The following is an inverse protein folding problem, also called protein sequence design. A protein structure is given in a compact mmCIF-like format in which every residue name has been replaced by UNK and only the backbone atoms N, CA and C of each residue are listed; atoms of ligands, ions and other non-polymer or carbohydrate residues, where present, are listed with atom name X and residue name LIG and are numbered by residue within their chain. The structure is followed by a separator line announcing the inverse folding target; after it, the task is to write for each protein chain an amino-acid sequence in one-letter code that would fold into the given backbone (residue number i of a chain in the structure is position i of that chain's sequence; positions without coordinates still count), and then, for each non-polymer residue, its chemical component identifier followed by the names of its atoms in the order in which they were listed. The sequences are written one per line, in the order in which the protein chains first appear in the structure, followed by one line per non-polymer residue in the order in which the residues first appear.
data_IF_679476113116
#
_entry.id   IF_679476113116
#
_cell.length_a   1.000
_cell.length_b   1.000
_cell.length_c   1.000
_cell.angle_alpha   90.00
_cell.angle_beta   90.00
_cell.angle_gamma   90.00
#
_symmetry.space_group_name_H-M   'P 1'
#
loop_
_entity.id
_entity.type
_entity.pdbx_description
1 polymer ?
#
# COMPACT_ATOMS: atom_id res chain seq x y z
N UNK A 1 -7.69 7.55 -13.98
CA UNK A 1 -7.69 8.32 -13.78
C UNK A 1 -6.04 9.27 -14.56
N UNK A 2 -6.10 8.52 -15.36
CA UNK A 2 -4.56 9.30 -16.19
C UNK A 2 -4.45 10.86 -16.32
N UNK A 3 -3.22 11.14 -15.87
CA UNK A 3 -3.48 12.83 -15.82
C UNK A 3 -3.63 13.43 -14.43
N UNK A 4 -4.04 12.83 -13.09
CA UNK A 4 -4.64 13.06 -12.08
C UNK A 4 -3.12 13.41 -10.65
N UNK A 5 -3.16 14.43 -10.43
CA UNK A 5 -2.32 13.97 -8.95
C UNK A 5 -2.74 13.71 -7.74
N UNK A 6 -1.66 12.83 -7.18
CA UNK A 6 -1.92 12.24 -6.04
C UNK A 6 -0.62 12.49 -4.81
N UNK A 7 -1.14 12.07 -3.40
CA UNK A 7 -0.17 12.14 -2.39
C UNK A 7 0.01 10.37 -2.48
N UNK A 8 1.31 9.90 -3.28
CA UNK A 8 1.46 8.65 -2.90
C UNK A 8 3.01 8.25 -1.38
N UNK A 9 1.76 7.41 -0.84
CA UNK A 9 2.38 7.17 0.61
C UNK A 9 2.74 5.74 0.87
N UNK A 10 3.75 5.40 1.48
CA UNK A 10 4.37 4.12 1.82
C UNK A 10 4.99 4.15 2.45
N UNK A 11 5.17 3.18 3.81
CA UNK A 11 5.76 2.82 4.60
C UNK A 11 6.26 1.24 4.52
N UNK A 12 6.91 0.77 3.83
CA UNK A 12 7.64 -0.76 3.06
C UNK A 12 9.02 -0.28 3.11
N UNK A 13 9.59 -1.60 2.88
CA UNK A 13 11.15 -1.37 2.98
C UNK A 13 11.25 -0.88 1.40
N UNK A 14 10.87 -0.89 0.47
CA UNK A 14 10.95 -0.31 -0.69
C UNK A 14 9.62 0.49 -1.51
N UNK A 15 9.92 1.69 -1.17
CA UNK A 15 8.43 2.45 -1.67
C UNK A 15 8.94 2.80 -3.15
N UNK A 16 9.88 2.84 -3.60
CA UNK A 16 10.70 2.67 -5.18
C UNK A 16 9.55 1.81 -6.27
N UNK A 17 9.33 0.78 -5.70
CA UNK A 17 8.51 0.41 -6.52
C UNK A 17 6.95 0.24 -6.41
N UNK A 18 6.40 0.51 -5.36
CA UNK A 18 5.30 1.25 -5.40
C UNK A 18 5.21 2.55 -6.61
N UNK A 19 5.93 3.75 -6.04
CA UNK A 19 5.83 4.99 -6.73
C UNK A 19 5.82 4.66 -8.63
N UNK A 20 6.86 4.04 -8.94
CA UNK A 20 7.31 3.59 -10.03
C UNK A 20 5.66 3.15 -10.92
N UNK A 21 5.77 1.92 -10.25
CA UNK A 21 4.15 1.45 -10.83
C UNK A 21 2.77 2.24 -10.69
N UNK A 22 3.05 3.63 -9.80
CA UNK A 22 1.62 4.67 -9.60
C UNK A 22 2.12 5.57 -10.79
N UNK A 23 3.76 5.79 -11.44
CA UNK A 23 3.44 6.50 -12.40
C UNK A 23 3.40 5.80 -13.52
N UNK A 24 3.94 4.66 -13.80
CA UNK A 24 3.75 3.92 -14.88
C UNK A 24 1.89 3.46 -15.04
N UNK A 25 1.41 3.96 -14.38
CA UNK A 25 -0.24 3.96 -14.63
C UNK A 25 -1.12 5.22 -14.61
N UNK A 26 0.03 6.29 -14.86
CA UNK A 26 0.29 7.62 -15.36
C UNK A 26 -0.62 8.42 -14.43
N UNK A 27 -0.28 8.48 -13.04
CA UNK A 27 -0.17 9.15 -12.12
C UNK A 27 0.43 10.28 -12.28
N UNK A 28 0.74 11.96 -11.55
CA UNK A 28 1.29 12.59 -11.12
C UNK A 28 1.69 12.30 -9.75
N UNK A 29 2.74 11.92 -8.93
CA UNK A 29 2.89 11.65 -7.58
C UNK A 29 3.52 12.14 -7.02
N UNK A 30 2.77 13.15 -5.60
CA UNK A 30 3.80 13.88 -4.45
C UNK A 30 4.31 12.47 -3.40
N UNK A 31 5.36 12.23 -3.62
CA UNK A 31 5.85 11.05 -2.95
C UNK A 31 6.15 11.49 -1.25
N UNK A 32 5.58 10.67 -0.51
CA UNK A 32 5.51 10.80 1.19
C UNK A 32 6.25 9.29 1.68
N UNK A 33 7.47 8.96 2.08
CA UNK A 33 7.92 7.68 2.15
C UNK A 33 8.11 8.20 4.14
N UNK A 34 7.55 7.25 4.45
CA UNK A 34 8.05 7.01 6.28
C UNK A 34 8.64 5.16 6.66
N UNK A 35 9.14 5.19 7.62
CA UNK A 35 10.11 4.18 8.34
C UNK A 35 8.97 3.17 7.48
N UNK A 36 9.65 1.72 7.46
CA UNK A 36 9.00 0.60 7.41
C UNK A 36 8.20 0.17 8.60
N UNK A 37 7.09 -0.10 8.73
CA UNK A 37 6.01 -0.26 9.76
C UNK A 37 5.69 1.26 10.66
N UNK A 38 5.61 2.18 9.87
CA UNK A 38 5.39 3.07 10.88
C UNK A 38 3.92 3.37 11.16
N UNK A 39 3.50 3.85 12.66
CA UNK A 39 2.26 4.27 12.97
C UNK A 39 2.26 5.53 12.47
N UNK A 40 1.01 5.37 11.76
CA UNK A 40 0.20 7.08 11.53
C UNK A 40 -0.55 7.81 12.28
N UNK A 41 0.11 8.48 12.76
CA UNK A 41 -1.37 9.37 12.88
C UNK A 41 -1.89 10.38 12.01
N UNK A 42 -3.13 10.53 11.97
CA UNK A 42 -4.15 11.75 11.35
C UNK A 42 -3.20 12.66 10.95
N UNK A 43 -2.29 13.70 11.75
CA UNK A 43 -1.83 14.96 11.32
C UNK A 43 -0.56 14.36 10.32
N UNK A 44 -0.05 13.37 10.24
CA UNK A 44 0.68 13.31 9.05
C UNK A 44 0.37 13.13 8.03
N UNK A 45 -1.00 12.89 7.73
CA UNK A 45 -1.58 12.68 6.37
C UNK A 45 -2.57 14.05 6.20
N UNK A 46 -2.57 14.53 6.76
CA UNK A 46 -3.59 15.81 6.41
C UNK A 46 -3.27 16.80 5.88
N UNK A 47 -3.07 16.37 4.40
CA UNK A 47 -2.34 17.87 3.81
C UNK A 47 -3.83 18.80 3.35
N UNK A 48 -3.31 19.82 2.58
CA UNK A 48 -3.86 20.91 3.02
C UNK A 48 -4.39 20.98 2.06
N UNK A 49 -4.70 20.14 0.79
CA UNK A 49 -5.36 20.24 -0.31
C UNK A 49 -6.28 18.99 -0.18
N UNK A 50 -7.11 18.91 -1.17
CA UNK A 50 -8.24 17.72 -1.74
C UNK A 50 -7.49 16.61 -2.45
N UNK A 51 -6.32 16.60 -2.65
CA UNK A 51 -5.62 15.13 -3.72
C UNK A 51 -6.10 14.01 -3.01
N UNK A 52 -6.11 13.01 -3.80
CA UNK A 52 -6.11 11.58 -3.36
C UNK A 52 -4.90 11.03 -2.38
N UNK A 53 -5.30 10.56 -0.99
CA UNK A 53 -3.91 9.98 -0.16
C UNK A 53 -4.17 8.55 -1.00
N UNK A 54 -2.87 8.15 -1.83
CA UNK A 54 -2.76 6.37 -2.41
C UNK A 54 -1.79 6.30 -1.78
N UNK A 55 -2.26 4.84 -0.78
CA UNK A 55 -0.89 4.05 -0.32
C UNK A 55 -0.86 2.14 -0.39
N UNK A 56 -0.17 1.65 0.00
CA UNK A 56 -0.61 0.39 0.06
C UNK A 56 -1.82 -0.21 1.10
N UNK A 57 -1.85 -1.67 0.99
CA UNK A 57 -3.13 -2.05 1.10
C UNK A 57 -2.91 -2.59 2.24
N UNK A 58 -1.23 -2.85 2.89
CA UNK A 58 -0.66 -2.59 4.33
C UNK A 58 -1.01 -1.71 5.26
N UNK A 59 -0.69 -0.20 4.58
CA UNK A 59 -0.51 1.40 5.03
C UNK A 59 -2.05 1.81 5.21
N UNK A 60 -3.01 1.12 4.54
CA UNK A 60 -4.37 1.54 4.36
C UNK A 60 -5.21 1.08 5.93
N UNK A 61 -4.64 -0.46 6.38
CA UNK A 61 -5.40 -1.10 7.30
C UNK A 61 -4.80 -0.29 8.78
N UNK A 62 -3.06 0.50 8.07
CA UNK A 62 -2.88 1.21 9.74
C UNK A 62 -3.76 2.76 10.09
N UNK A 63 -4.22 2.45 8.82
CA UNK A 63 -4.73 4.32 8.39
C UNK A 63 -6.11 4.38 9.09
N UNK A 64 -7.00 3.09 9.24
CA UNK A 64 -8.79 3.00 8.95
C UNK A 64 -9.17 3.73 9.67
N UNK A 65 -8.90 4.11 11.00
CA UNK A 65 -9.19 5.05 12.31
C UNK A 65 -9.94 6.09 11.85
N UNK A 66 -9.08 6.70 10.96
CA UNK A 66 -9.06 8.16 10.87
C UNK A 66 -9.26 8.82 9.31
N UNK A 67 -9.45 7.89 8.15
CA UNK A 67 -9.09 7.57 6.82
C UNK A 67 -10.53 8.16 6.59
N UNK A 68 -10.56 9.15 5.64
CA UNK A 68 -11.41 9.73 4.99
C UNK A 68 -11.47 9.70 3.38
N UNK A 69 -12.51 10.39 3.05
CA UNK A 69 -13.15 9.84 1.23
C UNK A 69 -11.43 10.07 0.39
N UNK A 70 -10.59 10.68 1.04
CA UNK A 70 -9.49 10.88 0.03
C UNK A 70 -8.46 9.88 0.14
N UNK A 71 -8.65 9.04 0.80
CA UNK A 71 -7.80 7.35 1.38
C UNK A 71 -8.18 6.51 0.12
N UNK A 72 -6.95 5.96 -0.08
CA UNK A 72 -7.34 4.93 -1.53
C UNK A 72 -6.16 3.96 -1.42
N UNK A 73 -6.27 2.55 -1.47
CA UNK A 73 -5.47 1.87 -1.75
C UNK A 73 -5.43 1.10 -2.89
N UNK A 74 -3.91 0.97 -3.13
CA UNK A 74 -4.08 -0.38 -4.49
C UNK A 74 -3.69 -1.14 -4.00
N UNK A 75 -5.28 -2.57 -4.30
CA UNK A 75 -5.04 -3.90 -3.65
C UNK A 75 -3.74 -4.62 -4.85
N UNK A 76 -3.27 -5.57 -4.10
CA UNK A 76 -2.57 -6.67 -4.66
C UNK A 76 -2.76 -8.23 -4.28
N UNK A 77 -3.21 -8.70 -5.81
CA UNK A 77 -3.75 -10.36 -5.61
C UNK A 77 -2.32 -11.10 -5.67
N UNK A 78 -2.56 -11.92 -4.90
CA UNK A 78 -1.08 -13.07 -4.62
C UNK A 78 -1.67 -13.87 -5.78
N UNK A 79 -1.01 -14.43 -7.16
CA UNK A 79 -1.48 -15.67 -8.15
C UNK A 79 -0.10 -16.85 -7.58
N UNK A 80 -0.31 -18.30 -6.85
CA UNK A 80 0.32 -19.04 -6.78
C UNK A 80 -0.25 -19.93 -7.77
N UNK A 81 0.76 -20.94 -8.04
CA UNK A 81 0.74 -22.23 -8.74
C UNK A 81 0.18 -23.12 -7.70
N UNK A 82 -0.82 -24.04 -8.11
CA UNK A 82 -1.35 -25.47 -7.67
C UNK A 82 -0.06 -26.49 -6.56
N UNK A 83 0.81 -26.17 -7.38
CA UNK A 83 2.06 -26.71 -6.73
C UNK A 83 2.64 -26.46 -5.33
N UNK A 84 2.89 -25.29 -5.54
CA UNK A 84 3.32 -24.16 -4.55
C UNK A 84 2.20 -24.18 -3.63
N UNK A 85 0.99 -23.90 -3.79
CA UNK A 85 -0.01 -23.88 -2.67
C UNK A 85 -0.33 -25.46 -1.76
N UNK A 86 0.28 -26.23 -3.02
CA UNK A 86 -0.07 -27.51 -1.92
C UNK A 86 1.00 -27.88 -1.24
N UNK A 87 2.57 -27.71 -1.26
CA UNK A 87 3.46 -27.32 -0.74
C UNK A 87 3.16 -26.87 0.32
N UNK A 88 2.73 -25.58 0.18
CA UNK A 88 2.89 -24.63 1.39
C UNK A 88 1.86 -25.19 2.57
N UNK A 89 1.09 -25.82 1.97
CA UNK A 89 0.18 -26.34 3.08
C UNK A 89 0.63 -27.28 3.78
N UNK A 90 1.20 -28.33 3.16
CA UNK A 90 1.55 -29.41 3.71
C UNK A 90 2.78 -28.56 4.75
N UNK A 91 3.60 -28.06 4.26
CA UNK A 91 4.56 -27.41 5.54
C UNK A 91 4.12 -26.74 6.63
N UNK A 92 2.99 -26.26 6.78
CA UNK A 92 2.24 -25.56 7.40
C UNK A 92 1.05 -26.68 8.51
N UNK A 93 1.09 -27.64 8.09
CA UNK A 93 0.56 -28.76 8.63
C UNK A 93 1.43 -29.23 9.36
N UNK A 94 2.67 -29.54 9.03
CA UNK A 94 3.90 -30.23 9.90
C UNK A 94 4.05 -29.82 10.96
N UNK A 95 4.51 -27.91 11.06
CA UNK A 95 4.99 -27.10 11.90
C UNK A 95 3.69 -26.95 13.11
N UNK A 96 2.48 -27.22 13.11
CA UNK A 96 1.53 -27.10 13.82
C UNK A 96 1.50 -28.35 15.03
N UNK A 97 2.66 -29.19 15.20
CA UNK A 97 2.97 -30.08 15.78
C UNK A 97 3.79 -29.82 17.28
#
# INVERSE_FOLDING_TARGET
LPGTTIHAVAAIGNPGRFFAYLRKQGFTIIEHIFPDHYLYQAADLNFTDSLPIVMTEKDAVKCARFADARFWYVPVEAIVADEVRAYLLNLLSVRRA
#
